data_IF_468382118981
#
_entry.id   IF_468382118981
#
_cell.length_a   1.000
_cell.length_b   1.000
_cell.length_c   1.000
_cell.angle_alpha   90.00
_cell.angle_beta   90.00
_cell.angle_gamma   90.00
#
_symmetry.space_group_name_H-M   'P 1'
#
loop_
_entity.id
_entity.type
_entity.pdbx_description
1 polymer ?
#
# COMPACT_ATOMS: atom_id res chain seq x y z
N UNK A 1 6.97 2.29 4.38
CA UNK A 1 6.86 3.28 5.96
C UNK A 1 7.72 3.52 6.46
N UNK A 2 8.48 3.21 6.16
CA UNK A 2 10.26 3.57 6.74
C UNK A 2 10.77 5.30 6.62
N UNK A 3 10.47 5.41 5.48
CA UNK A 3 10.53 6.67 4.86
C UNK A 3 10.16 8.01 5.58
N UNK A 4 8.81 7.60 5.54
CA UNK A 4 8.00 9.31 6.21
C UNK A 4 8.41 9.08 7.15
N UNK A 5 8.07 7.72 8.66
CA UNK A 5 8.67 7.34 9.89
C UNK A 5 10.00 8.24 10.37
N UNK A 6 11.02 7.79 9.57
CA UNK A 6 12.69 8.54 9.44
C UNK A 6 12.50 10.01 9.12
N UNK A 7 12.12 10.96 8.46
CA UNK A 7 11.20 11.95 8.04
C UNK A 7 10.71 12.80 8.96
N UNK A 8 9.94 12.05 10.13
CA UNK A 8 9.43 12.54 11.43
C UNK A 8 10.17 12.66 12.69
N UNK A 9 11.23 11.97 12.39
CA UNK A 9 11.96 12.33 13.39
C UNK A 9 11.90 11.20 14.27
N UNK A 10 11.65 10.01 13.85
CA UNK A 10 11.81 9.51 15.10
C UNK A 10 13.28 8.85 15.01
N UNK A 11 13.90 8.15 15.62
CA UNK A 11 15.19 7.12 15.95
C UNK A 11 14.92 5.94 15.53
N UNK A 12 16.10 5.36 14.26
CA UNK A 12 16.21 4.10 13.62
C UNK A 12 15.66 2.69 13.97
N UNK A 13 16.24 2.57 15.24
CA UNK A 13 15.50 1.50 16.21
C UNK A 13 14.43 1.38 16.45
N UNK A 14 13.34 2.65 16.54
CA UNK A 14 12.30 2.42 17.02
C UNK A 14 11.17 2.59 15.54
N UNK A 15 11.79 2.65 14.50
CA UNK A 15 11.38 2.85 13.30
C UNK A 15 11.28 1.54 12.70
N UNK A 16 12.45 0.67 13.01
CA UNK A 16 12.49 -0.80 12.77
C UNK A 16 11.57 -1.67 13.52
N UNK A 17 11.13 -1.43 14.97
CA UNK A 17 10.60 -1.89 15.97
C UNK A 17 8.85 -1.76 15.13
N UNK A 18 8.82 -0.56 14.93
CA UNK A 18 7.51 -0.74 14.28
C UNK A 18 7.06 -0.82 12.70
N UNK A 19 8.03 -0.67 12.10
CA UNK A 19 7.80 -1.84 10.72
C UNK A 19 7.61 -3.77 10.86
N UNK A 20 8.34 -4.09 11.76
CA UNK A 20 8.65 -5.54 12.06
C UNK A 20 6.95 -5.47 12.53
N UNK A 21 6.27 -4.58 13.50
CA UNK A 21 5.43 -5.22 14.29
C UNK A 21 4.20 -4.97 13.27
N UNK A 22 4.58 -3.80 12.49
CA UNK A 22 3.12 -4.06 11.46
C UNK A 22 3.18 -5.10 10.47
N UNK A 23 4.65 -5.64 10.14
CA UNK A 23 4.86 -7.23 9.38
C UNK A 23 4.18 -8.54 9.84
N UNK A 24 4.42 -8.27 11.17
CA UNK A 24 3.33 -9.46 11.62
C UNK A 24 1.73 -9.03 11.98
N UNK A 25 1.47 -7.60 11.99
CA UNK A 25 -0.16 -7.78 11.83
C UNK A 25 -0.71 -8.78 9.85
N UNK A 26 0.58 -8.18 9.25
CA UNK A 26 0.13 -8.41 7.78
C UNK A 26 0.13 -9.80 7.59
N UNK A 27 1.47 -10.62 8.44
CA UNK A 27 1.20 -12.11 8.62
C UNK A 27 0.33 -12.92 9.11
N UNK A 28 -0.04 -12.27 9.96
CA UNK A 28 -1.25 -12.76 11.10
C UNK A 28 -2.83 -12.83 9.66
N UNK A 29 -3.21 -11.57 9.45
CA UNK A 29 -3.69 -11.47 8.02
C UNK A 29 -3.87 -12.30 7.16
N UNK A 30 -2.53 -12.46 6.60
CA UNK A 30 -2.50 -13.67 5.88
C UNK A 30 -2.59 -15.12 5.98
N UNK A 31 -2.63 -15.40 7.44
CA UNK A 31 -2.87 -16.85 7.98
C UNK A 31 -4.01 -16.73 7.90
N UNK A 32 -4.57 -16.13 8.58
CA UNK A 32 -6.14 -16.30 8.40
C UNK A 32 -6.85 -16.47 7.04
N UNK A 33 -6.61 -15.09 6.59
CA UNK A 33 -6.80 -15.03 4.59
C UNK A 33 -6.91 -16.12 4.07
N UNK A 34 -5.67 -17.24 4.30
CA UNK A 34 -5.47 -18.03 3.45
C UNK A 34 -6.04 -19.27 3.86
N UNK A 35 -6.66 -19.34 5.10
CA UNK A 35 -7.83 -20.64 5.43
C UNK A 35 -9.04 -20.16 5.27
N UNK A 36 -9.92 -18.71 5.66
CA UNK A 36 -10.61 -18.41 4.93
C UNK A 36 -11.07 -18.27 3.57
N UNK A 37 -10.16 -18.00 2.51
CA UNK A 37 -9.93 -18.52 1.13
C UNK A 37 -10.00 -19.93 0.66
N UNK A 38 -9.96 -20.40 1.31
CA UNK A 38 -10.46 -22.22 0.95
C UNK A 38 -11.86 -22.48 1.07
N UNK A 39 -12.85 -21.24 1.66
CA UNK A 39 -14.20 -21.66 2.14
C UNK A 39 -15.49 -21.19 1.55
N UNK A 40 -14.62 -19.86 0.69
CA UNK A 40 -15.94 -19.20 -0.88
C UNK A 40 -15.47 -18.32 -1.65
N UNK A 41 -15.21 -18.77 -2.56
CA UNK A 41 -14.84 -17.21 -3.50
C UNK A 41 -15.67 -16.13 -3.41
N UNK A 42 -16.79 -15.98 -3.17
CA UNK A 42 -17.82 -14.82 -2.81
C UNK A 42 -17.36 -13.93 -1.60
N UNK A 43 -16.83 -14.64 -0.44
CA UNK A 43 -16.29 -14.02 1.20
C UNK A 43 -14.82 -13.37 0.36
N UNK A 44 -13.76 -14.13 -0.28
CA UNK A 44 -12.63 -13.46 -0.84
C UNK A 44 -12.91 -12.23 -1.86
N UNK A 45 -13.83 -12.66 -2.23
CA UNK A 45 -14.13 -11.09 -3.57
C UNK A 45 -14.59 -9.65 -2.67
N UNK A 46 -15.49 -10.18 -1.37
CA UNK A 46 -16.12 -8.97 -0.72
C UNK A 46 -14.84 -8.39 -0.13
N UNK A 47 -14.42 -9.50 0.92
CA UNK A 47 -13.06 -8.68 1.36
C UNK A 47 -11.95 -8.34 0.46
N UNK A 48 -11.55 -8.67 -0.90
CA UNK A 48 -10.92 -7.57 -1.62
C UNK A 48 -11.20 -6.70 -2.51
N UNK A 49 -12.69 -6.77 -2.44
CA UNK A 49 -13.33 -5.26 -3.22
C UNK A 49 -13.04 -4.77 -1.72
N UNK A 50 -13.28 -4.60 -0.69
CA UNK A 50 -13.19 -3.16 0.57
C UNK A 50 -11.71 -3.44 0.43
N UNK A 51 -10.96 -4.02 0.53
CA UNK A 51 -9.25 -4.04 0.64
C UNK A 51 -8.80 -3.03 -0.72
N UNK A 52 -9.62 -3.11 -1.96
CA UNK A 52 -9.62 -2.32 -2.67
C UNK A 52 -9.77 -1.02 -2.84
N UNK A 53 -11.31 -0.59 -2.40
CA UNK A 53 -11.41 0.51 -1.81
C UNK A 53 -11.02 1.47 -0.97
N UNK A 54 -10.36 0.67 0.64
CA UNK A 54 -9.65 1.41 1.61
C UNK A 54 -8.40 1.53 0.69
N UNK A 55 -7.35 1.13 -0.37
CA UNK A 55 -6.25 1.42 -0.62
C UNK A 55 -6.69 2.44 -1.53
N UNK A 56 -8.00 2.58 -2.56
CA UNK A 56 -8.09 3.78 -3.53
C UNK A 56 -8.13 5.26 -2.41
N UNK A 57 -8.87 4.78 -1.33
CA UNK A 57 -9.05 6.01 -0.06
C UNK A 57 -7.65 6.48 -0.19
N UNK A 58 -6.81 6.03 0.43
CA UNK A 58 -5.31 5.83 0.56
C UNK A 58 -4.60 6.36 0.26
N UNK A 59 -4.66 6.57 -1.17
CA UNK A 59 -3.58 6.46 -2.30
C UNK A 59 -4.41 8.07 -3.19
N UNK A 60 -5.59 8.39 -2.86
CA UNK A 60 -6.43 9.33 -3.16
C UNK A 60 -6.17 10.79 -2.16
N UNK A 61 -6.66 10.44 -0.78
CA UNK A 61 -6.46 11.24 -0.25
C UNK A 61 -5.68 11.24 0.91
N UNK A 62 -4.45 10.74 0.81
CA UNK A 62 -3.26 11.02 1.71
C UNK A 62 -2.35 10.68 0.52
N UNK A 63 -2.30 9.96 0.05
CA UNK A 63 -0.03 10.07 -0.62
C UNK A 63 -0.68 11.01 -2.00
N UNK A 64 -1.67 10.95 -3.03
CA UNK A 64 -1.16 11.67 -3.80
C UNK A 64 -0.87 13.34 -3.30
N UNK A 65 -1.85 13.42 -1.86
CA UNK A 65 -1.38 15.08 -1.59
C UNK A 65 -0.15 15.15 -0.89
N UNK A 66 -0.14 14.67 0.09
CA UNK A 66 1.39 14.04 0.81
C UNK A 66 2.68 14.21 -0.23
N UNK A 67 2.81 13.33 -1.60
CA UNK A 67 3.40 13.34 -3.25
C UNK A 67 3.78 14.84 -3.44
N UNK A 68 2.27 15.74 -3.60
CA UNK A 68 2.26 17.36 -3.66
C UNK A 68 2.90 18.10 -3.12
N UNK A 69 2.52 17.92 -1.54
CA UNK A 69 3.22 18.87 -0.27
C UNK A 69 4.95 18.90 -0.40
N UNK A 70 5.76 17.61 -0.25
CA UNK A 70 6.91 16.92 -0.59
C UNK A 70 7.25 17.95 -1.75
N UNK A 71 7.13 17.72 -2.93
CA UNK A 71 7.74 18.52 -4.38
C UNK A 71 6.29 19.28 -4.90
N UNK A 72 6.79 20.68 -4.95
CA UNK A 72 5.78 21.34 -4.99
C UNK A 72 6.15 21.87 -6.84
N UNK A 73 5.87 20.64 -7.82
CA UNK A 73 6.24 20.07 -9.45
C UNK A 73 5.67 19.45 -9.74
N UNK A 74 6.16 19.18 -11.30
CA UNK A 74 5.17 18.65 -12.50
C UNK A 74 5.72 17.20 -11.73
N UNK A 75 6.70 16.86 -11.14
CA UNK A 75 7.70 15.49 -11.36
C UNK A 75 6.90 14.86 -10.26
N UNK A 76 5.94 15.19 -9.51
CA UNK A 76 5.35 14.41 -8.93
C UNK A 76 3.81 13.72 -9.27
N UNK A 77 3.27 14.38 -10.69
CA UNK A 77 2.51 13.61 -11.29
C UNK A 77 3.21 12.85 -12.60
N UNK A 78 4.50 13.32 -13.19
CA UNK A 78 5.12 12.52 -14.21
C UNK A 78 5.20 10.94 -12.97
N UNK A 79 5.64 11.03 -11.78
CA UNK A 79 5.74 9.92 -11.02
C UNK A 79 4.61 9.21 -10.89
N UNK A 80 3.83 9.63 -10.60
CA UNK A 80 2.15 9.27 -10.04
C UNK A 80 1.97 8.13 -12.21
N UNK A 81 1.89 8.91 -12.63
CA UNK A 81 1.69 8.80 -13.87
C UNK A 81 2.52 7.23 -14.75
N UNK A 82 3.93 7.59 -14.44
CA UNK A 82 4.78 6.40 -15.19
C UNK A 82 4.76 5.17 -14.34
N UNK A 83 4.37 5.29 -12.76
CA UNK A 83 4.14 4.70 -11.76
C UNK A 83 2.67 3.65 -12.17
N UNK A 84 1.86 4.35 -12.76
CA UNK A 84 0.74 3.92 -13.01
C UNK A 84 0.60 3.15 -14.42
N UNK A 85 1.43 3.72 -15.18
CA UNK A 85 1.67 2.93 -16.72
C UNK A 85 3.00 1.40 -16.73
N UNK A 86 3.54 1.56 -15.27
CA UNK A 86 4.50 0.37 -15.13
C UNK A 86 3.48 -0.71 -14.67
N UNK A 87 2.93 -0.50 -14.03
CA UNK A 87 1.56 -1.35 -12.96
C UNK A 87 0.97 -1.68 -13.99
N UNK A 88 0.01 -1.07 -15.26
CA UNK A 88 -0.64 -1.28 -16.19
C UNK A 88 0.24 -2.89 -17.16
N UNK A 89 1.35 -2.26 -17.25
CA UNK A 89 2.47 -2.70 -18.11
C UNK A 89 2.57 -4.23 -17.30
N UNK A 90 2.83 -4.16 -16.03
CA UNK A 90 3.05 -5.47 -15.29
C UNK A 90 2.08 -6.43 -15.52
N UNK A 91 0.73 -5.85 -15.29
CA UNK A 91 -0.06 -6.42 -15.16
C UNK A 91 -0.42 -7.25 -16.43
N UNK A 92 -0.15 -6.11 -17.51
CA UNK A 92 -0.83 -6.81 -19.39
C UNK A 92 0.50 -8.27 -19.38
N UNK A 93 1.58 -7.70 -18.91
CA UNK A 93 2.47 -9.31 -18.83
C UNK A 93 2.13 -10.34 -18.11
N UNK A 94 1.35 -10.80 -17.54
CA UNK A 94 1.15 -11.83 -16.48
C UNK A 94 -0.42 -12.22 -17.06
N UNK A 95 -0.95 -11.82 -17.86
CA UNK A 95 -2.64 -12.57 -18.52
C UNK A 95 -2.02 -12.80 -19.89
#
# INVERSE_FOLDING_TARGET
MAVPMKNGGMSKLKVIFYVILSGITTGIGAFFGAILGTISTNVIAICLSFAAGAMLYIVSGELIPESNQLYHGRMTAIGNIIGFLIGMFAMNLNI
#
